data_IF_022650988603
#
_entry.id   IF_022650988603
#
_cell.length_a   1.000
_cell.length_b   1.000
_cell.length_c   1.000
_cell.angle_alpha   90.00
_cell.angle_beta   90.00
_cell.angle_gamma   90.00
#
_symmetry.space_group_name_H-M   'P 1'
#
loop_
_entity.id
_entity.type
_entity.pdbx_description
1 polymer ?
#
# COMPACT_ATOMS: atom_id res chain seq x y z
N UNK A 1 10.75 -4.28 -17.75
CA UNK A 1 11.39 -2.76 -17.06
C UNK A 1 11.58 -2.94 -15.78
N UNK A 2 12.41 -2.58 -15.15
CA UNK A 2 13.55 -2.42 -14.15
C UNK A 2 12.91 -2.36 -12.90
N UNK A 3 12.72 -2.27 -11.69
CA UNK A 3 12.48 -1.52 -10.62
C UNK A 3 13.14 -0.20 -10.31
N UNK A 4 14.41 -0.07 -11.06
CA UNK A 4 15.16 1.30 -11.11
C UNK A 4 14.66 2.27 -11.99
N UNK A 5 13.37 1.90 -12.78
CA UNK A 5 12.83 3.25 -14.09
C UNK A 5 11.80 3.26 -13.27
N UNK A 6 11.33 3.02 -11.84
CA UNK A 6 10.35 3.79 -11.49
C UNK A 6 10.84 4.18 -9.87
N UNK A 7 12.55 4.39 -9.64
CA UNK A 7 12.82 4.81 -8.70
C UNK A 7 13.15 6.55 -9.29
N UNK A 8 12.75 7.92 -8.78
CA UNK A 8 13.43 9.12 -9.54
C UNK A 8 14.66 9.26 -9.53
N UNK A 9 15.36 9.60 -10.53
CA UNK A 9 16.77 9.64 -10.43
C UNK A 9 16.94 10.99 -9.95
N UNK A 10 17.86 10.89 -9.09
CA UNK A 10 18.30 12.55 -8.04
C UNK A 10 19.27 13.46 -8.99
N UNK A 11 18.47 14.48 -9.01
CA UNK A 11 19.05 16.01 -9.40
C UNK A 11 19.36 16.83 -8.68
N UNK A 12 20.55 17.92 -9.54
CA UNK A 12 20.77 18.67 -8.44
C UNK A 12 20.04 19.87 -8.32
N UNK A 13 19.07 20.18 -9.02
CA UNK A 13 17.78 20.78 -9.46
C UNK A 13 16.32 20.42 -9.07
N UNK A 14 16.32 19.71 -7.95
CA UNK A 14 15.06 19.25 -7.77
C UNK A 14 14.93 19.82 -6.13
N UNK A 15 13.98 20.16 -5.74
CA UNK A 15 13.21 20.75 -4.65
C UNK A 15 12.58 19.67 -3.58
N UNK A 16 12.51 19.91 -2.24
CA UNK A 16 12.09 19.17 -1.32
C UNK A 16 10.52 18.83 -1.85
N UNK A 17 9.92 17.62 -1.78
CA UNK A 17 8.63 16.66 -1.47
C UNK A 17 8.51 16.53 -3.25
N UNK A 18 9.68 16.81 -4.17
CA UNK A 18 9.38 16.42 -5.67
C UNK A 18 9.83 14.95 -5.99
N UNK A 19 10.02 14.15 -4.92
CA UNK A 19 10.27 12.92 -4.55
C UNK A 19 9.16 12.22 -4.19
N UNK A 20 8.42 12.98 -3.42
CA UNK A 20 7.13 12.47 -3.30
C UNK A 20 6.72 13.38 -1.96
N UNK A 21 5.32 14.05 -1.65
CA UNK A 21 4.97 14.36 -0.45
C UNK A 21 3.42 13.46 -0.27
N UNK A 22 4.04 12.51 0.82
CA UNK A 22 3.02 11.14 1.21
C UNK A 22 2.39 11.34 2.57
N UNK A 23 1.32 10.56 2.60
CA UNK A 23 0.93 10.60 3.69
C UNK A 23 0.06 8.95 4.42
N UNK A 24 -0.35 8.68 5.53
CA UNK A 24 -0.16 7.85 6.13
C UNK A 24 -2.03 8.13 6.88
N UNK A 25 -3.08 7.89 6.82
CA UNK A 25 -4.14 8.21 7.47
C UNK A 25 -3.95 6.85 8.13
N UNK A 26 -4.24 6.91 9.34
CA UNK A 26 -4.11 5.73 10.89
C UNK A 26 -3.84 5.77 11.64
N UNK A 27 -3.43 4.53 12.50
CA UNK A 27 -3.45 4.95 13.73
C UNK A 27 -4.44 5.47 14.76
N UNK A 28 -4.90 4.54 15.87
CA UNK A 28 -5.66 4.38 16.79
C UNK A 28 -4.91 4.38 18.27
N UNK A 29 -5.21 4.67 19.66
CA UNK A 29 -4.52 4.41 20.88
C UNK A 29 -4.06 2.48 21.02
N UNK A 30 -4.80 1.67 20.20
CA UNK A 30 -4.05 0.78 20.30
C UNK A 30 -3.17 0.21 19.47
N UNK A 31 -3.18 0.91 18.07
CA UNK A 31 -2.34 0.61 17.26
C UNK A 31 -1.65 1.80 16.45
N UNK A 32 -0.74 2.47 17.42
CA UNK A 32 0.13 3.74 16.84
C UNK A 32 1.23 3.03 15.92
N UNK A 33 1.83 1.94 16.44
CA UNK A 33 2.69 1.62 15.43
C UNK A 33 2.49 1.18 14.15
N UNK A 34 1.62 0.61 13.48
CA UNK A 34 1.03 0.40 12.21
C UNK A 34 1.15 1.73 11.16
N UNK A 35 0.83 3.09 11.63
CA UNK A 35 1.15 4.11 10.46
C UNK A 35 2.71 4.46 10.76
N UNK A 36 3.23 4.14 11.63
CA UNK A 36 4.36 4.37 11.91
C UNK A 36 5.36 3.88 10.60
N UNK A 37 5.10 2.15 10.74
CA UNK A 37 6.07 1.88 10.11
C UNK A 37 5.92 1.70 8.56
N UNK A 38 4.58 2.06 8.22
CA UNK A 38 4.66 2.72 6.64
C UNK A 38 5.11 3.92 6.30
N UNK A 39 5.22 5.14 7.47
CA UNK A 39 5.24 6.12 7.10
C UNK A 39 7.33 6.05 6.62
N UNK A 40 7.73 5.39 7.81
CA UNK A 40 8.69 4.97 8.07
C UNK A 40 9.45 4.02 6.83
N UNK A 41 8.87 3.19 6.15
CA UNK A 41 8.95 2.37 5.36
C UNK A 41 9.04 3.35 3.81
N UNK A 42 7.92 4.22 3.32
CA UNK A 42 7.77 5.78 2.85
C UNK A 42 9.31 6.14 2.41
N UNK A 43 9.83 6.74 3.68
CA UNK A 43 11.17 7.59 3.83
C UNK A 43 11.90 6.79 3.30
N UNK A 44 12.36 5.36 3.96
CA UNK A 44 13.35 4.25 3.54
C UNK A 44 13.72 4.12 2.41
N UNK A 45 12.53 4.19 1.53
CA UNK A 45 12.21 4.10 0.01
C UNK A 45 13.04 5.16 -0.96
N UNK A 46 12.54 6.88 -0.31
CA UNK A 46 13.41 7.56 -0.60
C UNK A 46 11.98 8.90 -1.02
N UNK A 47 10.79 8.78 -0.50
CA UNK A 47 10.24 9.67 -0.38
C UNK A 47 10.60 11.20 0.73
N UNK A 48 10.04 11.89 -0.44
CA UNK A 48 10.92 13.58 1.01
C UNK A 48 10.57 13.37 1.84
N UNK A 49 8.76 13.28 1.88
CA UNK A 49 7.66 13.59 3.01
C UNK A 49 7.29 12.14 3.02
N UNK A 50 6.78 12.00 4.38
CA UNK A 50 5.75 11.34 4.80
C UNK A 50 5.14 11.50 6.48
N UNK A 51 3.93 12.19 6.20
CA UNK A 51 3.26 12.53 6.90
C UNK A 51 2.14 11.23 7.99
N UNK A 52 1.84 11.55 8.99
CA UNK A 52 0.60 10.82 9.60
C UNK A 52 -0.37 11.40 10.11
N UNK A 53 -1.60 11.45 9.90
CA UNK A 53 -2.81 11.55 10.43
C UNK A 53 -3.34 10.28 11.06
N UNK A 54 -3.52 10.66 12.70
CA UNK A 54 -4.03 9.77 13.02
C UNK A 54 -4.63 10.68 14.36
N UNK A 55 -5.65 9.83 15.45
CA UNK A 55 -6.16 10.18 16.12
C UNK A 55 -5.15 11.15 17.39
N UNK A 56 -5.69 11.81 18.29
CA UNK A 56 -4.65 12.76 19.12
C UNK A 56 -3.70 11.63 20.28
N UNK A 57 -4.56 10.79 21.03
CA UNK A 57 -3.49 10.16 21.58
C UNK A 57 -2.33 9.21 21.20
N UNK A 58 -2.71 8.82 19.58
CA UNK A 58 -1.95 7.86 19.15
C UNK A 58 -0.52 9.09 18.31
N UNK A 59 -0.72 10.21 18.58
CA UNK A 59 -0.23 11.02 17.70
C UNK A 59 0.76 11.72 18.94
N UNK A 60 0.27 11.49 19.87
CA UNK A 60 1.29 12.08 20.46
C UNK A 60 2.16 10.65 20.91
N UNK A 61 1.90 9.68 21.20
CA UNK A 61 3.14 8.57 21.03
C UNK A 61 3.80 8.40 20.30
N UNK A 62 3.27 8.39 18.83
CA UNK A 62 4.22 8.20 17.54
C UNK A 62 5.10 9.30 17.43
N UNK A 63 5.07 10.44 17.90
CA UNK A 63 5.77 11.70 18.26
C UNK A 63 7.02 11.24 18.49
N UNK A 64 7.36 10.44 20.08
CA UNK A 64 7.69 9.97 20.71
C UNK A 64 9.29 8.73 19.65
N UNK A 65 8.94 8.35 19.01
CA UNK A 65 9.09 6.92 17.92
C UNK A 65 10.39 7.70 16.92
N UNK A 66 9.91 8.64 16.36
CA UNK A 66 10.89 9.41 15.62
C UNK A 66 10.75 10.43 15.36
N UNK A 67 11.51 11.56 14.69
CA UNK A 67 11.71 13.08 14.78
C UNK A 67 11.51 13.27 12.66
N UNK A 68 11.52 11.94 12.39
CA UNK A 68 11.29 12.19 10.67
C UNK A 68 10.21 12.24 10.18
N UNK A 69 9.29 11.87 10.81
CA UNK A 69 8.10 11.52 10.38
C UNK A 69 6.93 12.81 10.57
N UNK A 70 6.46 13.24 10.30
CA UNK A 70 5.21 14.26 10.32
C UNK A 70 4.50 14.18 10.92
N UNK A 71 3.80 14.31 12.11
CA UNK A 71 2.79 13.62 12.29
C UNK A 71 1.50 14.73 12.63
N UNK A 72 0.49 14.75 12.29
CA UNK A 72 -0.65 15.73 12.47
C UNK A 72 -1.71 14.62 13.12
N UNK A 73 -3.02 15.51 12.99
CA UNK A 73 -3.75 14.94 13.71
C UNK A 73 -5.37 14.78 12.83
N UNK A 74 -6.18 13.47 12.94
CA UNK A 74 -7.08 13.24 11.87
C UNK A 74 -7.72 14.67 11.02
N UNK A 75 -8.21 15.71 12.23
CA UNK A 75 -9.14 16.90 11.43
C UNK A 75 -8.15 17.47 10.83
N UNK A 76 -6.85 17.80 10.72
CA UNK A 76 -6.35 18.19 9.62
C UNK A 76 -6.34 17.92 7.97
N UNK A 77 -6.38 16.48 8.38
CA UNK A 77 -6.04 15.76 7.11
C UNK A 77 -6.90 16.06 5.69
N UNK A 78 -8.06 16.91 5.32
CA UNK A 78 -8.70 17.78 4.33
C UNK A 78 -7.56 18.51 3.50
N UNK A 79 -7.03 19.57 4.65
CA UNK A 79 -6.36 20.35 4.72
C UNK A 79 -4.97 20.40 3.82
N UNK A 80 -4.66 19.40 4.20
CA UNK A 80 -3.17 18.98 3.78
C UNK A 80 -3.50 17.88 2.13
N UNK A 81 -3.95 17.25 2.08
CA UNK A 81 -4.36 16.67 0.66
C UNK A 81 -4.19 17.90 -0.22
N UNK A 82 -4.32 18.96 -0.56
CA UNK A 82 -3.82 19.88 -1.52
C UNK A 82 -2.30 19.52 -1.89
N UNK A 83 -1.84 19.34 -0.89
CA UNK A 83 -0.40 19.62 -1.17
C UNK A 83 1.13 17.91 -1.17
N UNK A 84 -0.48 16.97 -0.46
CA UNK A 84 0.10 15.61 -1.10
C UNK A 84 -0.06 15.28 -2.55
N UNK A 85 1.04 13.72 -2.35
CA UNK A 85 1.35 13.47 -3.67
C UNK A 85 0.57 12.03 -3.94
N UNK A 86 0.15 11.63 -2.76
CA UNK A 86 -0.48 10.33 -2.58
C UNK A 86 -0.62 9.70 -0.95
N UNK A 87 -1.98 9.03 -0.73
CA UNK A 87 -2.31 8.25 0.75
C UNK A 87 -2.32 6.68 0.89
N UNK A 88 -1.99 6.57 2.05
CA UNK A 88 -2.23 5.65 2.61
C UNK A 88 -3.20 5.42 3.41
N UNK A 89 -4.96 4.81 3.78
CA UNK A 89 -5.76 4.71 4.46
C UNK A 89 -6.01 3.74 5.17
N UNK A 90 -5.96 3.63 6.63
CA UNK A 90 -6.18 1.96 6.95
C UNK A 90 -5.22 1.65 8.05
N UNK A 91 -4.33 1.86 8.04
CA UNK A 91 -3.18 0.96 8.96
C UNK A 91 -3.50 1.13 10.41
N UNK A 92 -3.78 0.25 11.25
CA UNK A 92 -4.37 0.74 12.85
C UNK A 92 -5.40 1.71 13.28
N UNK A 93 -6.21 1.79 11.94
CA UNK A 93 -7.01 2.94 12.00
C UNK A 93 -8.15 2.83 13.22
N UNK A 94 -8.32 1.47 13.58
CA UNK A 94 -9.46 1.21 14.53
C UNK A 94 -10.65 0.83 13.79
N UNK A 95 -11.61 0.14 14.49
CA UNK A 95 -12.74 -0.16 14.09
C UNK A 95 -13.90 -0.21 14.72
N UNK A 96 -14.28 0.38 15.50
CA UNK A 96 -15.49 1.68 16.63
C UNK A 96 -16.04 1.83 15.63
N UNK A 97 -17.01 2.86 15.88
CA UNK A 97 -18.18 3.35 14.56
C UNK A 97 -17.05 4.41 14.48
N UNK A 98 -16.90 5.46 15.50
CA UNK A 98 -16.16 6.98 15.57
C UNK A 98 -14.85 6.45 14.28
N UNK A 99 -14.33 5.89 14.33
CA UNK A 99 -13.25 5.21 13.43
C UNK A 99 -13.63 4.41 11.87
N UNK A 100 -14.74 3.90 12.09
CA UNK A 100 -15.06 3.58 10.69
C UNK A 100 -15.66 4.91 9.95
N UNK A 101 -16.31 5.87 10.61
CA UNK A 101 -16.92 6.98 10.58
C UNK A 101 -15.81 8.13 9.67
N UNK A 102 -15.20 8.11 10.18
CA UNK A 102 -13.61 8.84 10.30
C UNK A 102 -12.83 8.52 9.18
N UNK A 103 -12.45 6.85 8.75
CA UNK A 103 -12.06 6.39 7.67
C UNK A 103 -12.75 6.49 6.41
N UNK A 104 -14.26 6.43 6.65
CA UNK A 104 -14.66 6.32 5.25
C UNK A 104 -14.83 7.51 5.24
N UNK A 105 -14.95 8.82 5.80
CA UNK A 105 -14.63 10.00 5.49
C UNK A 105 -13.44 10.82 4.92
N UNK A 106 -11.95 10.22 5.25
CA UNK A 106 -11.02 9.93 4.91
C UNK A 106 -11.17 9.13 3.10
N UNK A 107 -11.82 8.45 3.18
CA UNK A 107 -11.28 7.87 1.65
C UNK A 107 -11.86 8.65 0.46
N UNK A 108 -13.58 8.73 1.18
CA UNK A 108 -14.49 9.70 0.46
C UNK A 108 -13.47 10.98 -0.35
N UNK A 109 -13.02 11.82 0.98
CA UNK A 109 -12.43 13.21 0.77
C UNK A 109 -11.09 13.14 -0.55
N UNK A 110 -10.24 11.81 -0.04
CA UNK A 110 -8.76 11.10 -0.97
C UNK A 110 -9.48 11.02 -1.82
N UNK A 111 -10.66 10.07 -2.44
CA UNK A 111 -10.82 9.46 -3.67
C UNK A 111 -11.30 10.72 -4.48
N UNK A 112 -12.00 11.46 -4.19
CA UNK A 112 -12.70 12.76 -4.85
C UNK A 112 -11.73 13.86 -4.69
N UNK A 113 -10.79 14.22 -4.54
CA UNK A 113 -9.74 14.88 -4.55
C UNK A 113 -9.65 15.56 -6.09
N UNK A 114 -9.17 16.47 -6.39
CA UNK A 114 -8.03 16.90 -7.79
C UNK A 114 -7.38 17.58 -7.14
N UNK A 115 -6.13 17.95 -8.28
CA UNK A 115 -5.85 16.70 -9.35
C UNK A 115 -6.23 14.84 -8.52
N UNK A 116 -6.52 14.10 -9.38
CA UNK A 116 -6.58 12.92 -8.55
C UNK A 116 -5.20 12.46 -8.38
N UNK A 117 -5.19 11.85 -7.13
CA UNK A 117 -4.03 11.15 -6.64
C UNK A 117 -3.74 9.65 -6.31
N UNK A 118 -3.24 8.80 -6.29
CA UNK A 118 -3.09 7.62 -5.78
C UNK A 118 -3.58 7.37 -4.66
N UNK A 119 -4.41 6.33 -4.07
CA UNK A 119 -5.14 5.99 -2.49
C UNK A 119 -4.74 4.81 -2.58
N UNK A 120 -4.19 4.03 -1.85
CA UNK A 120 -3.84 2.69 -1.28
C UNK A 120 -4.92 2.40 -0.08
N UNK A 121 -5.77 1.54 0.06
CA UNK A 121 -6.73 1.32 1.07
C UNK A 121 -6.48 -0.01 1.84
N UNK A 122 -5.54 0.25 2.83
CA UNK A 122 -5.22 -1.48 3.80
C UNK A 122 -6.28 -1.72 5.18
N UNK A 123 -5.65 -2.96 5.57
CA UNK A 123 -6.29 -3.04 7.05
C UNK A 123 -7.82 -2.44 7.50
N UNK A 124 -8.13 -1.39 8.33
CA UNK A 124 -8.92 -1.31 8.19
C UNK A 124 -9.91 -0.25 7.63
N UNK A 125 -9.09 0.26 7.07
CA UNK A 125 -9.64 0.98 5.74
C UNK A 125 -10.43 0.15 4.96
N UNK A 126 -10.10 -1.23 4.75
CA UNK A 126 -10.51 -2.13 3.82
C UNK A 126 -12.30 -2.76 4.59
N UNK A 127 -11.76 -2.20 6.18
CA UNK A 127 -12.57 -3.19 7.11
C UNK A 127 -13.95 -1.76 7.38
N UNK A 128 -13.23 -0.47 6.70
CA UNK A 128 -14.99 0.88 6.80
C UNK A 128 -15.08 0.15 5.53
N UNK A 129 -14.48 0.29 4.34
CA UNK A 129 -15.41 0.01 3.50
C UNK A 129 -16.58 -1.23 3.26
N UNK A 130 -16.00 -2.10 4.12
CA UNK A 130 -17.43 -3.09 4.14
C UNK A 130 -18.34 -2.75 5.32
N UNK A 131 -18.05 -1.96 6.26
CA UNK A 131 -18.81 -1.54 7.06
C UNK A 131 -19.99 -0.30 6.69
N UNK A 132 -19.17 0.46 5.65
CA UNK A 132 -19.98 1.71 5.22
C UNK A 132 -20.50 2.00 4.18
N UNK A 133 -20.09 1.49 2.79
CA UNK A 133 -20.58 1.29 2.05
C UNK A 133 -21.59 0.41 1.33
N UNK A 134 -22.33 0.69 0.50
CA UNK A 134 -23.58 -0.19 0.23
C UNK A 134 -23.16 -1.00 -1.22
N UNK A 135 -24.05 -2.40 -1.55
CA UNK A 135 -23.69 -2.94 -3.09
C UNK A 135 -23.83 -2.15 -4.14
N UNK A 136 -23.33 -2.19 -4.81
CA UNK A 136 -22.86 -1.32 -6.17
C UNK A 136 -22.39 0.14 -5.64
N UNK A 137 -22.03 0.54 -4.17
CA UNK A 137 -20.47 1.29 -4.20
C UNK A 137 -19.56 1.44 -4.97
N UNK A 138 -19.27 2.23 -5.54
CA UNK A 138 -17.95 2.17 -7.03
C UNK A 138 -16.64 3.07 -6.12
N UNK A 139 -15.38 3.79 -6.67
CA UNK A 139 -14.72 4.78 -6.82
C UNK A 139 -15.38 5.71 -8.21
N UNK A 140 -14.95 6.64 -8.08
CA UNK A 140 -15.28 7.41 -8.95
C UNK A 140 -14.25 7.09 -10.14
N UNK A 141 -14.52 7.57 -11.42
CA UNK A 141 -14.07 7.39 -12.52
C UNK A 141 -12.74 7.93 -12.64
N UNK A 142 -11.48 6.95 -13.47
CA UNK A 142 -10.27 7.80 -13.53
C UNK A 142 -9.43 8.23 -12.39
N UNK A 143 -9.95 7.25 -11.12
CA UNK A 143 -9.24 7.05 -9.88
C UNK A 143 -8.32 6.13 -9.73
N UNK A 144 -7.13 6.88 -8.80
CA UNK A 144 -6.39 5.41 -8.58
C UNK A 144 -5.92 5.14 -7.17
N UNK A 145 -7.42 4.03 -7.07
CA UNK A 145 -6.98 3.18 -5.93
C UNK A 145 -6.99 1.89 -6.32
N UNK A 146 -6.48 1.36 -5.00
CA UNK A 146 -5.82 -0.12 -4.62
C UNK A 146 -6.02 -0.31 -3.21
N UNK A 147 -6.96 -1.55 -3.34
CA UNK A 147 -7.08 -2.19 -2.13
C UNK A 147 -6.52 -2.87 -1.98
N UNK A 148 -5.50 -3.61 -0.59
CA UNK A 148 -4.49 -4.28 -0.27
C UNK A 148 -5.10 -5.75 0.59
N UNK A 149 -5.66 -6.05 0.40
CA UNK A 149 -6.58 -7.51 0.93
C UNK A 149 -5.79 -8.17 1.27
N UNK A 150 -5.70 -9.13 2.92
CA UNK A 150 -5.11 -10.41 2.74
C UNK A 150 -6.07 -11.44 2.60
N UNK A 151 -5.88 -12.64 2.82
CA UNK A 151 -6.76 -13.68 2.70
C UNK A 151 -8.07 -13.79 3.22
N UNK A 152 -7.88 -12.80 4.30
CA UNK A 152 -9.69 -12.82 5.38
C UNK A 152 -9.81 -11.52 5.14
N UNK A 153 -9.50 -10.94 4.89
CA UNK A 153 -9.86 -9.34 4.45
C UNK A 153 -10.39 -9.51 2.85
N UNK A 154 -9.49 -10.40 2.11
CA UNK A 154 -10.45 -10.17 0.32
C UNK A 154 -11.81 -11.11 0.34
N UNK A 155 -11.78 -12.20 1.25
CA UNK A 155 -12.81 -13.17 1.49
C UNK A 155 -14.07 -11.92 2.28
N UNK A 156 -14.04 -10.92 3.22
CA UNK A 156 -15.09 -9.99 3.53
C UNK A 156 -15.24 -9.16 2.22
N UNK A 157 -14.44 -8.97 1.18
CA UNK A 157 -14.70 -7.98 0.43
C UNK A 157 -15.90 -8.92 -0.45
N UNK A 158 -15.42 -10.04 -0.59
CA UNK A 158 -15.77 -10.78 -1.52
C UNK A 158 -17.58 -11.21 -1.05
N UNK A 159 -17.29 -11.39 -0.12
CA UNK A 159 -19.04 -11.58 0.60
C UNK A 159 -19.94 -10.37 0.31
N UNK A 160 -19.15 -9.06 0.57
CA UNK A 160 -19.90 -7.90 0.88
C UNK A 160 -20.21 -7.44 -0.78
N UNK A 161 -19.59 -7.38 -1.67
CA UNK A 161 -19.61 -7.07 -2.97
C UNK A 161 -19.68 -7.38 -3.87
N UNK A 162 -19.62 -8.74 -4.46
CA UNK A 162 -19.87 -9.44 -5.27
C UNK A 162 -20.94 -10.60 -4.54
N UNK A 163 -20.92 -10.56 -3.80
CA UNK A 163 -21.96 -12.14 -3.02
C UNK A 163 -21.40 -13.38 -3.20
N UNK A 164 -19.59 -13.60 -3.12
CA UNK A 164 -19.29 -14.59 -3.31
C UNK A 164 -18.21 -15.25 -2.49
N UNK A 165 -17.12 -16.17 -2.47
CA UNK A 165 -16.34 -16.24 -1.04
C UNK A 165 -15.21 -17.01 -1.71
N UNK A 166 -14.13 -16.38 -1.15
CA UNK A 166 -12.40 -16.94 -1.70
C UNK A 166 -11.79 -18.10 -0.46
N UNK A 167 -12.92 -18.18 0.70
CA UNK A 167 -12.52 -19.39 1.42
C UNK A 167 -12.63 -20.99 1.08
N UNK A 168 -11.18 -21.14 1.53
CA UNK A 168 -10.91 -22.94 0.95
C UNK A 168 -10.90 -22.64 -0.53
N UNK A 169 -10.62 -22.21 -1.14
CA UNK A 169 -10.50 -21.68 -2.72
C UNK A 169 -9.53 -22.17 -3.50
N UNK A 170 -8.94 -22.60 -4.82
CA UNK A 170 -8.10 -22.52 -5.29
C UNK A 170 -7.85 -21.21 -6.11
N UNK A 171 -6.51 -20.88 -6.08
CA UNK A 171 -5.85 -19.88 -6.79
C UNK A 171 -6.74 -19.09 -7.63
N UNK A 172 -7.33 -20.17 -8.70
CA UNK A 172 -7.73 -19.16 -10.07
C UNK A 172 -9.08 -19.01 -9.75
N UNK A 173 -10.02 -19.22 -9.09
CA UNK A 173 -11.04 -18.91 -8.15
C UNK A 173 -11.07 -17.96 -7.38
N UNK A 174 -10.04 -17.22 -6.64
CA UNK A 174 -9.74 -16.52 -6.03
C UNK A 174 -9.17 -15.29 -7.08
N UNK A 175 -8.43 -15.74 -8.12
CA UNK A 175 -7.88 -14.52 -9.11
C UNK A 175 -9.97 -13.93 -9.62
N UNK A 176 -10.42 -14.99 -10.28
CA UNK A 176 -11.93 -14.65 -10.74
C UNK A 176 -13.00 -13.66 -10.12
N UNK A 177 -12.84 -13.79 -8.39
CA UNK A 177 -13.63 -13.10 -7.25
C UNK A 177 -13.05 -11.85 -7.67
N UNK A 178 -11.78 -11.45 -7.11
CA UNK A 178 -10.60 -10.43 -7.53
C UNK A 178 -10.80 -9.83 -8.68
N UNK A 179 -11.21 -10.10 -9.94
CA UNK A 179 -11.41 -9.85 -10.95
C UNK A 179 -12.63 -9.03 -11.01
N UNK A 180 -13.76 -9.54 -10.52
CA UNK A 180 -15.14 -9.58 -10.29
C UNK A 180 -14.71 -8.14 -9.32
N UNK A 181 -14.48 -8.57 -8.39
CA UNK A 181 -14.26 -7.32 -7.13
C UNK A 181 -13.90 -6.28 -7.63
N UNK A 182 -12.58 -6.16 -8.24
CA UNK A 182 -11.93 -4.97 -8.99
C UNK A 182 -12.44 -4.56 -9.80
N UNK A 183 -13.50 -4.89 -10.72
CA UNK A 183 -14.63 -4.44 -11.74
C UNK A 183 -15.94 -3.61 -10.85
N UNK A 184 -16.23 -4.11 -10.03
CA UNK A 184 -17.69 -3.62 -9.30
C UNK A 184 -17.23 -2.10 -8.52
N UNK A 185 -16.20 -2.66 -7.93
CA UNK A 185 -15.27 -1.54 -6.99
C UNK A 185 -14.82 0.30 -8.22
N UNK A 186 -14.59 -0.25 -9.23
CA UNK A 186 -13.82 0.38 -9.81
C UNK A 186 -12.17 0.95 -9.18
N UNK A 187 -11.69 -0.52 -9.25
CA UNK A 187 -10.63 0.07 -8.53
C UNK A 187 -9.24 -1.52 -8.61
N UNK A 188 -8.20 -0.99 -8.52
CA UNK A 188 -7.26 -1.76 -7.91
C UNK A 188 -6.74 -3.03 -7.38
N UNK A 189 -7.14 -4.28 -7.63
CA UNK A 189 -6.69 -4.95 -5.93
C UNK A 189 -5.00 -5.66 -6.08
N UNK A 190 -4.59 -5.46 -4.94
CA UNK A 190 -3.41 -6.22 -4.56
C UNK A 190 -3.36 -7.14 -3.07
N UNK A 191 -3.93 -8.55 -4.15
CA UNK A 191 -4.17 -9.78 -2.88
C UNK A 191 -2.84 -10.36 -2.06
N UNK A 192 -2.46 -10.05 -1.12
CA UNK A 192 -1.56 -10.31 -0.58
C UNK A 192 -1.76 -11.89 -0.14
N UNK A 193 -0.25 -12.61 -0.83
CA UNK A 193 -0.27 -14.44 -0.47
C UNK A 193 1.00 -14.87 -0.34
N UNK A 194 0.79 -16.07 -0.70
CA UNK A 194 2.39 -17.03 -0.79
C UNK A 194 2.83 -16.18 -1.99
N UNK A 195 1.93 -16.60 -3.05
CA UNK A 195 2.35 -15.08 -4.35
C UNK A 195 1.06 -14.14 -4.31
N UNK A 196 1.78 -12.96 -4.17
CA UNK A 196 1.00 -11.95 -4.69
C UNK A 196 0.05 -11.51 -6.03
N UNK A 197 -1.10 -11.26 -6.04
CA UNK A 197 -1.50 -10.83 -7.26
C UNK A 197 -2.75 -9.61 -7.11
N UNK A 198 -2.02 -9.00 -8.51
CA UNK A 198 -2.34 -7.77 -8.81
C UNK A 198 -3.70 -7.51 -9.57
N UNK A 199 -4.78 -7.24 -9.81
CA UNK A 199 -5.24 -7.09 -10.75
C UNK A 199 -6.38 -5.27 -10.85
N UNK A 200 -6.01 -5.08 -12.54
CA UNK A 200 -6.84 -4.23 -12.44
C UNK A 200 -8.24 -3.86 -12.33
N UNK A 201 -9.14 -3.09 -12.73
CA UNK A 201 -10.40 -2.40 -12.51
C UNK A 201 -10.57 -3.17 -13.86
N UNK A 202 -9.80 -3.30 -15.19
CA UNK A 202 -10.25 -4.28 -16.32
C UNK A 202 -9.72 -5.52 -16.58
N UNK A 203 -9.54 -5.54 -15.42
CA UNK A 203 -9.61 -7.48 -14.96
C UNK A 203 -8.38 -8.08 -15.55
N UNK A 204 -7.37 -7.27 -15.97
CA UNK A 204 -6.25 -7.69 -16.07
C UNK A 204 -5.52 -8.16 -15.05
N UNK A 205 -4.63 -9.36 -14.85
CA UNK A 205 -4.10 -10.07 -13.25
C UNK A 205 -2.71 -10.35 -14.01
N UNK A 206 -1.90 -10.04 -12.79
CA UNK A 206 -0.43 -10.02 -12.72
C UNK A 206 -0.35 -10.79 -11.44
N UNK A 207 0.68 -12.40 -11.60
CA UNK A 207 1.06 -12.42 -10.48
C UNK A 207 2.78 -12.45 -9.87
N UNK A 208 2.67 -12.35 -9.00
CA UNK A 208 4.48 -12.08 -8.58
C UNK A 208 4.62 -13.26 -7.42
N UNK A 209 5.59 -14.25 -8.13
CA UNK A 209 5.79 -15.43 -7.17
C UNK A 209 7.62 -14.81 -6.64
N UNK A 210 7.62 -13.60 -6.48
CA UNK A 210 9.11 -12.95 -5.46
C UNK A 210 9.34 -14.49 -4.29
N UNK A 211 10.44 -15.06 -4.05
CA UNK A 211 10.82 -15.38 -2.88
C UNK A 211 10.58 -14.62 -1.09
N UNK A 212 10.37 -14.48 -0.65
CA UNK A 212 10.25 -13.71 0.80
C UNK A 212 11.13 -14.39 2.36
N UNK A 213 10.62 -13.87 2.87
CA UNK A 213 10.69 -14.64 4.37
C UNK A 213 9.68 -15.43 4.49
N UNK A 214 10.12 -16.97 5.07
CA UNK A 214 8.66 -17.75 6.14
C UNK A 214 8.44 -16.82 6.95
N UNK A 215 9.21 -16.32 7.79
CA UNK A 215 9.22 -15.09 9.32
C UNK A 215 7.93 -14.52 8.37
N UNK A 216 6.92 -14.41 9.28
CA UNK A 216 5.95 -13.25 9.23
C UNK A 216 5.45 -12.28 10.63
N UNK A 217 6.04 -11.61 11.19
CA UNK A 217 6.23 -10.95 12.09
C UNK A 217 4.70 -9.57 11.81
N UNK A 218 4.31 -9.34 13.06
CA UNK A 218 3.53 -7.80 12.15
C UNK A 218 3.96 -6.92 12.21
N UNK A 219 3.44 -5.84 11.08
CA UNK A 219 3.92 -4.69 10.70
C UNK A 219 4.76 -4.62 9.55
N UNK A 220 5.01 -6.04 8.63
CA UNK A 220 5.69 -6.71 7.28
C UNK A 220 4.17 -5.72 6.67
N UNK A 221 2.99 -5.32 6.94
CA UNK A 221 2.15 -5.75 5.73
C UNK A 221 1.94 -4.18 5.81
N UNK A 222 2.16 -3.28 6.86
CA UNK A 222 2.44 -1.49 6.85
C UNK A 222 3.37 -1.17 5.97
N UNK A 223 4.41 -2.08 6.09
CA UNK A 223 5.97 -1.54 5.67
C UNK A 223 5.37 -1.23 3.50
N UNK A 224 4.81 -3.21 3.28
CA UNK A 224 4.03 -2.97 1.89
C UNK A 224 3.75 -2.20 1.19
N UNK A 225 2.39 -1.65 2.41
CA UNK A 225 1.30 -0.48 1.49
C UNK A 225 2.06 0.56 1.88
N UNK A 226 3.02 0.86 2.67
CA UNK A 226 3.93 2.33 2.45
C UNK A 226 4.60 2.49 1.30
N UNK A 227 5.06 1.01 1.00
CA UNK A 227 6.14 0.63 -0.13
C UNK A 227 5.30 0.98 -1.55
N UNK A 228 4.27 0.56 -1.40
CA UNK A 228 2.84 0.58 -2.61
C UNK A 228 2.77 1.85 -2.44
N UNK A 229 2.40 2.58 -1.69
CA UNK A 229 1.89 3.92 -1.88
C UNK A 229 3.18 4.54 -2.81
N UNK A 230 4.46 4.62 -2.22
CA UNK A 230 5.61 5.21 -2.64
C UNK A 230 5.57 5.10 -4.11
N UNK A 231 5.76 3.59 -5.06
CA UNK A 231 6.26 3.19 -6.37
C UNK A 231 5.12 4.29 -6.58
N UNK A 232 3.45 3.52 -6.35
CA UNK A 232 2.03 4.00 -7.23
C UNK A 232 2.72 5.95 -7.51
N UNK A 233 2.76 6.41 -6.60
CA UNK A 233 2.88 7.91 -6.71
C UNK A 233 4.39 8.34 -7.53
N UNK A 234 5.25 7.33 -7.45
CA UNK A 234 5.93 7.91 -8.77
C UNK A 234 6.02 7.62 -10.32
N UNK A 235 5.01 6.19 -10.22
CA UNK A 235 4.26 5.46 -11.67
C UNK A 235 3.72 6.82 -11.89
N UNK A 236 2.73 7.16 -11.36
CA UNK A 236 1.63 8.44 -11.22
C UNK A 236 2.08 9.77 -11.85
N UNK A 237 3.36 10.20 -11.17
CA UNK A 237 4.18 11.37 -11.65
C UNK A 237 4.89 11.61 -13.11
N UNK A 238 5.31 9.86 -13.01
CA UNK A 238 6.13 9.68 -14.56
C UNK A 238 5.00 9.52 -15.56
N UNK A 239 3.80 9.16 -15.55
CA UNK A 239 3.04 9.18 -16.50
C UNK A 239 3.18 7.65 -17.38
N UNK A 240 4.02 7.76 -17.23
CA UNK A 240 4.93 6.85 -18.41
C UNK A 240 4.68 5.48 -18.31
N UNK A 241 4.29 5.12 -16.87
CA UNK A 241 4.85 3.72 -15.79
C UNK A 241 4.25 2.97 -15.04
N UNK A 242 3.70 2.12 -15.91
CA UNK A 242 2.31 1.12 -15.64
C UNK A 242 1.90 1.35 -14.07
N UNK A 243 1.09 1.10 -13.45
CA UNK A 243 0.57 1.13 -12.13
C UNK A 243 1.17 -0.47 -11.40
N UNK A 244 0.98 -0.95 -12.15
CA UNK A 244 1.20 -2.94 -12.16
C UNK A 244 2.40 -3.41 -11.89
N UNK A 245 3.37 -2.14 -12.78
CA UNK A 245 4.97 -2.47 -12.51
C UNK A 245 5.42 -1.84 -11.00
N UNK A 246 4.66 -0.55 -11.01
CA UNK A 246 4.81 -0.11 -8.86
C UNK A 246 4.12 -1.10 -7.78
N UNK A 247 3.49 -2.05 -8.37
CA UNK A 247 3.01 -3.08 -7.51
C UNK A 247 3.92 -4.66 -7.31
N UNK A 248 4.47 -4.68 -8.43
CA UNK A 248 5.68 -5.48 -8.44
C UNK A 248 6.74 -5.09 -7.72
N UNK A 249 7.00 -3.72 -7.99
CA UNK A 249 8.37 -3.46 -7.17
C UNK A 249 8.14 -3.56 -5.73
N UNK A 250 6.84 -2.71 -5.40
CA UNK A 250 6.62 -3.01 -3.94
C UNK A 250 6.57 -4.50 -3.54
N UNK A 251 6.26 -5.45 -4.36
CA UNK A 251 6.11 -6.45 -3.44
C UNK A 251 7.44 -7.36 -3.65
N UNK A 252 8.53 -7.18 -4.78
CA UNK A 252 9.67 -7.52 -4.86
C UNK A 252 10.77 -7.06 -3.43
N UNK A 253 10.34 -5.90 -3.32
CA UNK A 253 11.42 -5.04 -2.82
C UNK A 253 11.34 -5.27 -1.03
N UNK A 254 9.44 -5.60 -0.70
CA UNK A 254 9.26 -6.32 0.34
C UNK A 254 9.64 -7.43 0.66
N UNK A 255 9.49 -8.46 0.05
CA UNK A 255 10.22 -9.60 -0.10
C UNK A 255 11.55 -10.16 0.18
N UNK A 256 12.39 -9.11 -1.03
CA UNK A 256 13.81 -9.06 -0.62
C UNK A 256 14.23 -8.67 0.72
N UNK A 257 13.84 -7.77 0.88
CA UNK A 257 14.13 -6.77 2.05
C UNK A 257 13.67 -7.48 3.64
N UNK A 258 12.78 -8.63 3.08
CA UNK A 258 11.93 -9.31 4.58
C UNK A 258 13.14 -10.62 4.20
N UNK A 259 13.72 -11.50 2.95
CA UNK A 259 14.70 -12.28 3.00
C UNK A 259 15.92 -11.60 3.75
N UNK A 260 16.10 -10.73 3.40
CA UNK A 260 17.92 -10.35 3.91
C UNK A 260 17.96 -9.79 5.69
N UNK A 261 16.59 -9.32 6.11
CA UNK A 261 16.50 -9.21 7.29
C UNK A 261 16.23 -10.65 8.09
N UNK A 262 15.27 -11.98 7.67
CA UNK A 262 15.65 -12.92 8.59
C UNK A 262 16.54 -13.80 8.07
N UNK A 263 17.39 -13.58 7.07
CA UNK A 263 19.33 -14.04 7.14
C UNK A 263 19.84 -13.48 8.42
N UNK A 264 19.85 -12.38 8.79
CA UNK A 264 20.46 -11.67 9.69
C UNK A 264 20.26 -12.27 11.14
N UNK A 265 18.73 -12.14 11.32
CA UNK A 265 18.01 -12.18 12.44
C UNK A 265 17.28 -13.43 12.92
N UNK A 266 17.00 -14.44 11.81
CA UNK A 266 16.59 -15.39 12.22
C UNK A 266 14.99 -15.30 12.53
N UNK A 267 14.43 -16.23 13.39
CA UNK A 267 13.08 -15.72 13.95
C UNK A 267 12.96 -14.76 15.11
N UNK A 268 14.28 -13.83 15.34
CA UNK A 268 14.18 -12.49 16.05
C UNK A 268 13.47 -11.61 14.99
N UNK A 269 13.52 -11.85 13.57
CA UNK A 269 13.24 -10.81 12.67
C UNK A 269 11.66 -9.40 13.30
N UNK A 270 12.09 -8.42 13.31
CA UNK A 270 10.80 -7.11 12.78
C UNK A 270 10.15 -6.55 12.02
N UNK A 271 9.52 -5.90 12.02
CA UNK A 271 9.20 -5.32 10.90
C UNK A 271 10.31 -3.77 10.57
N UNK A 272 11.19 -3.65 11.78
CA UNK A 272 12.34 -2.43 11.74
C UNK A 272 13.49 -3.13 10.84
N UNK A 273 13.53 -4.47 11.52
CA UNK A 273 14.53 -5.05 10.90
C UNK A 273 14.70 -5.00 9.22
N UNK A 274 13.31 -5.53 8.86
CA UNK A 274 12.66 -5.56 7.45
C UNK A 274 12.72 -3.77 7.15
N UNK A 275 12.61 -3.02 7.61
CA UNK A 275 12.17 -1.96 7.29
C UNK A 275 14.10 -1.27 6.59
N UNK A 276 15.42 -1.78 7.59
CA UNK A 276 16.78 -1.64 7.86
C UNK A 276 16.97 -1.94 6.58
N UNK A 277 16.60 -2.76 5.97
CA UNK A 277 17.34 -3.22 4.78
C UNK A 277 16.51 -2.99 3.25
N UNK A 278 16.03 -1.89 3.34
CA UNK A 278 15.20 -1.31 2.44
C UNK A 278 15.81 -0.60 1.91
N UNK A 279 16.76 0.40 2.54
CA UNK A 279 17.90 1.30 2.35
C UNK A 279 18.87 0.54 0.87
N UNK A 280 19.74 -0.20 2.00
CA UNK A 280 20.67 -1.01 1.16
C UNK A 280 20.43 -2.02 0.20
N UNK A 281 19.02 -2.45 0.06
CA UNK A 281 18.65 -2.66 -1.63
C UNK A 281 18.60 -1.88 -2.11
N UNK A 282 17.76 -0.83 -2.26
CA UNK A 282 17.50 0.41 -3.05
C UNK A 282 18.56 1.01 -3.38
N UNK A 283 20.25 1.24 -3.09
CA UNK A 283 21.04 1.59 -3.01
C UNK A 283 21.71 0.46 -4.23
N UNK A 284 21.40 -0.55 -4.35
CA UNK A 284 22.10 -1.53 -5.21
C UNK A 284 21.39 -1.49 -6.42
N UNK A 285 19.86 -1.20 -6.37
CA UNK A 285 18.88 -1.20 -7.30
C UNK A 285 18.95 0.13 -8.59
N UNK A 286 19.56 1.13 -7.97
CA UNK A 286 20.23 2.42 -7.91
C UNK A 286 21.48 2.20 -8.74
N UNK A 287 22.86 1.36 -8.56
CA UNK A 287 23.74 1.00 -8.92
C UNK A 287 24.22 -0.17 -10.18
N UNK A 288 22.90 -0.91 -9.84
CA UNK A 288 23.05 -2.13 -10.75
C UNK A 288 21.65 -2.44 -11.46
N UNK A 289 20.90 -1.76 -12.60
CA UNK A 289 19.86 -2.04 -13.04
C UNK A 289 19.60 -3.63 -13.44
N UNK A 290 20.44 -4.65 -13.15
CA UNK A 290 20.13 -6.02 -13.24
C UNK A 290 19.30 -6.79 -12.32
N UNK A 291 18.23 -5.87 -11.53
CA UNK A 291 17.27 -6.38 -10.93
C UNK A 291 16.49 -6.67 -12.36
N UNK A 292 16.58 -7.19 -13.04
CA UNK A 292 15.49 -7.59 -14.06
C UNK A 292 14.49 -8.81 -13.53
N UNK A 293 13.07 -7.73 -12.99
CA UNK A 293 12.14 -8.50 -12.86
C UNK A 293 11.60 -9.56 -13.86
N UNK A 294 12.22 -10.42 -13.75
CA UNK A 294 11.33 -11.57 -14.64
C UNK A 294 10.00 -12.25 -14.37
N UNK A 295 9.13 -11.60 -15.71
CA UNK A 295 7.77 -11.79 -15.32
C UNK A 295 7.39 -12.92 -14.94
N UNK A 296 7.15 -13.52 -13.91
CA UNK A 296 6.35 -14.46 -14.25
C UNK A 296 5.15 -14.70 -14.74
N UNK A 297 5.42 -15.78 -15.76
CA UNK A 297 4.10 -15.91 -16.58
C UNK A 297 2.55 -14.97 -16.57
N UNK A 298 2.39 -13.83 -17.30
CA UNK A 298 1.23 -13.28 -17.73
C UNK A 298 0.53 -14.41 -18.13
N UNK A 299 -0.33 -14.91 -17.13
CA UNK A 299 -1.22 -15.79 -17.49
C UNK A 299 -2.69 -14.89 -17.52
N UNK A 300 -2.88 -13.69 -18.89
CA UNK A 300 -4.21 -13.47 -19.62
C UNK A 300 -5.14 -14.46 -20.02
N UNK A 301 -6.16 -15.57 -18.36
CA UNK A 301 -6.83 -16.02 -18.96
C UNK A 301 -7.94 -15.18 -19.36
N UNK A 302 -8.44 -14.91 -20.66
CA UNK A 302 -9.79 -14.93 -20.78
C UNK A 302 -10.46 -15.83 -20.79
N UNK A 303 -11.11 -15.64 -19.44
CA UNK A 303 -11.74 -16.79 -19.20
C UNK A 303 -13.53 -16.30 -19.08
#
# INVERSE_FOLDING_TARGET
QAVSDLIPRLTGDEKKGDCGRLAVFGGSEEYPGAPFYAATAMLRLGADLAHIFTEPAAATVIKNYSPEVLVGKSPAFPHWLAVLDGVLIGPGAGRDGASVDLVSAAIRVATAAEPKKPVVIDADGLWALVQSWMEGDRFPDNSIVILTPNANEMDRLAKKFVNDSTKDRPLEEVVRIASSLAESLNCHLFVKGREDVFVTPKKEVFIFSHSGSLRRPGGIGDCLAGLLTTFVVWAHKSSVIPIEKAAEAASYVTREASRAAYEDNGRGMNATDVIAKIVPLIKRIEVSPFGQMNPVSIVVNKL
#
